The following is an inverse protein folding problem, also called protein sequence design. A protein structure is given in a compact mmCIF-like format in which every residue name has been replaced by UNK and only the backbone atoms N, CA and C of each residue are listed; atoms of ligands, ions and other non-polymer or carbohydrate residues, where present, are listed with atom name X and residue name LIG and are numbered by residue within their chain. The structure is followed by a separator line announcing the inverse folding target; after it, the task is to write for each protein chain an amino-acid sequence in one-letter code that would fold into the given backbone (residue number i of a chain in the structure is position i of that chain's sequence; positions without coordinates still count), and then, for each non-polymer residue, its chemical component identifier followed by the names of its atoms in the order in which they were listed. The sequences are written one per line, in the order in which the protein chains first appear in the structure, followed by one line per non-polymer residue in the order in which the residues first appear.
data_IF_092622729524
#
_entry.id   IF_092622729524
#
_cell.length_a   1.000
_cell.length_b   1.000
_cell.length_c   1.000
_cell.angle_alpha   90.00
_cell.angle_beta   90.00
_cell.angle_gamma   90.00
#
_symmetry.space_group_name_H-M   'P 1'
#
loop_
_entity.id
_entity.type
_entity.pdbx_description
1 polymer ?
#
# COMPACT_ATOMS: atom_id res chain seq x y z
N UNK A 1 10.02 20.44 -2.39
CA UNK A 1 9.49 19.52 -2.75
C UNK A 1 8.12 19.72 -4.05
N UNK A 2 7.56 19.52 -4.58
CA UNK A 2 6.61 19.11 -5.74
C UNK A 2 5.28 18.62 -4.84
N UNK A 3 4.18 19.29 -5.54
CA UNK A 3 2.72 19.39 -4.72
C UNK A 3 2.47 17.94 -5.24
N UNK A 4 2.57 16.89 -4.71
CA UNK A 4 1.71 15.69 -5.40
C UNK A 4 0.40 15.85 -4.85
N UNK A 5 -0.47 15.68 -6.49
CA UNK A 5 -2.04 15.50 -6.30
C UNK A 5 -2.26 13.93 -6.36
N UNK A 6 -3.59 13.34 -5.60
CA UNK A 6 -4.07 11.89 -5.63
C UNK A 6 -5.40 12.42 -6.45
N UNK A 7 -5.45 11.65 -7.45
CA UNK A 7 -6.94 10.83 -8.27
C UNK A 7 -7.48 10.07 -7.82
N UNK A 8 -8.87 10.54 -7.60
CA UNK A 8 -9.20 9.39 -6.20
C UNK A 8 -10.41 8.19 -7.41
N UNK A 9 -11.19 7.17 -7.04
CA UNK A 9 -11.78 6.27 -7.91
C UNK A 9 -12.68 7.04 -8.54
N UNK A 10 -13.56 8.31 -8.13
CA UNK A 10 -14.69 8.96 -8.37
C UNK A 10 -14.34 10.11 -9.46
N UNK A 11 -12.93 10.28 -9.70
CA UNK A 11 -12.10 10.90 -10.54
C UNK A 11 -11.80 12.37 -9.67
N UNK A 12 -12.17 12.55 -8.46
CA UNK A 12 -12.17 13.98 -7.69
C UNK A 12 -10.18 14.06 -7.52
N UNK A 13 -10.19 14.91 -7.29
CA UNK A 13 -8.35 15.37 -7.10
C UNK A 13 -8.31 15.65 -5.72
N UNK A 14 -7.14 15.36 -5.03
CA UNK A 14 -6.79 15.96 -3.65
C UNK A 14 -5.47 16.10 -3.34
N UNK A 15 -5.17 16.80 -2.72
CA UNK A 15 -3.40 17.06 -2.38
C UNK A 15 -3.18 15.40 -1.47
N UNK A 16 -2.18 15.15 -1.71
CA UNK A 16 -1.31 14.39 -1.09
C UNK A 16 -1.17 14.29 0.54
N UNK A 17 -2.10 13.60 0.99
CA UNK A 17 -2.58 13.96 2.66
C UNK A 17 -1.58 13.01 3.42
N UNK A 18 -0.40 12.87 3.65
CA UNK A 18 0.69 11.82 4.69
C UNK A 18 0.07 11.59 5.99
N UNK A 19 -1.21 11.72 6.51
CA UNK A 19 -1.54 11.61 7.73
C UNK A 19 -2.75 10.47 7.20
N UNK A 20 -3.31 10.64 6.12
CA UNK A 20 -4.54 9.89 5.44
C UNK A 20 -3.58 8.12 5.28
N UNK A 21 -2.67 8.38 4.41
CA UNK A 21 -1.60 7.20 4.30
C UNK A 21 -1.32 6.36 5.43
N UNK A 22 -0.38 7.41 6.26
CA UNK A 22 -0.46 6.97 7.57
C UNK A 22 -1.16 6.10 8.55
N UNK A 23 -2.48 6.85 8.34
CA UNK A 23 -3.48 6.11 9.18
C UNK A 23 -3.86 4.76 8.58
N UNK A 24 -3.87 4.79 7.29
CA UNK A 24 -4.56 3.36 6.31
C UNK A 24 -3.21 2.39 6.52
N UNK A 25 -2.22 2.42 6.42
CA UNK A 25 -0.99 1.66 6.87
C UNK A 25 -0.91 1.08 8.31
N UNK A 26 -1.40 2.42 9.35
CA UNK A 26 -1.16 2.10 10.99
C UNK A 26 -2.40 1.31 11.08
N UNK A 27 -3.44 0.89 10.89
CA UNK A 27 -4.56 -0.35 10.29
C UNK A 27 -4.30 -1.42 10.47
N UNK A 28 -3.27 -1.64 8.91
CA UNK A 28 -2.89 -2.63 8.60
C UNK A 28 -1.96 -3.42 9.52
N UNK A 29 -1.03 -2.39 9.57
CA UNK A 29 0.06 -2.72 10.76
C UNK A 29 -0.31 -2.71 11.99
N UNK A 30 -1.20 -2.78 12.75
CA UNK A 30 -1.68 -3.14 14.00
C UNK A 30 -1.33 -4.30 14.72
N UNK A 31 -0.52 -4.14 15.53
CA UNK A 31 -0.35 -5.19 16.35
C UNK A 31 1.21 -5.67 15.82
N UNK A 32 1.50 -5.04 14.94
CA UNK A 32 3.40 -5.93 13.89
C UNK A 32 3.96 -4.69 14.99
N UNK A 33 5.33 -5.44 15.00
CA UNK A 33 6.59 -5.27 15.34
C UNK A 33 7.47 -3.77 14.62
N UNK A 34 6.21 -2.92 14.46
CA UNK A 34 6.67 -1.68 13.38
C UNK A 34 6.67 -0.35 14.39
N UNK A 35 7.56 0.43 14.57
CA UNK A 35 7.30 1.11 15.27
C UNK A 35 6.74 3.13 14.22
N UNK A 36 6.45 3.69 15.40
CA UNK A 36 5.86 4.57 14.35
C UNK A 36 6.57 5.62 13.63
N UNK A 37 7.80 5.55 13.95
CA UNK A 37 9.00 6.26 13.10
C UNK A 37 9.49 5.17 11.54
N UNK A 38 9.28 3.77 11.79
CA UNK A 38 9.60 2.80 10.61
C UNK A 38 8.67 3.35 9.76
N UNK A 39 6.86 3.84 10.34
CA UNK A 39 6.48 3.58 9.05
C UNK A 39 6.26 4.85 8.66
N UNK A 40 6.34 5.62 9.04
CA UNK A 40 7.21 7.58 8.63
C UNK A 40 7.87 7.34 7.58
N UNK A 41 8.84 6.76 7.85
CA UNK A 41 10.26 5.99 6.90
C UNK A 41 9.48 5.33 5.88
N UNK A 42 9.01 4.43 5.76
CA UNK A 42 8.35 3.79 4.95
C UNK A 42 7.26 4.59 3.75
N UNK A 43 6.42 5.36 4.56
CA UNK A 43 5.50 6.28 4.08
C UNK A 43 6.44 7.42 2.81
N UNK A 44 7.43 8.27 3.42
CA UNK A 44 8.48 8.80 2.86
C UNK A 44 9.44 8.07 1.51
N UNK A 45 9.22 6.44 2.21
CA UNK A 45 10.36 6.07 0.65
C UNK A 45 9.14 5.94 -0.38
N UNK A 46 7.63 5.71 -0.35
CA UNK A 46 6.73 6.02 -1.09
C UNK A 46 6.42 6.96 -1.74
N UNK A 47 6.70 8.21 -0.97
CA UNK A 47 6.44 9.64 -1.70
C UNK A 47 7.17 9.88 -2.86
N UNK A 48 8.80 9.38 -1.99
CA UNK A 48 10.10 9.50 -2.80
C UNK A 48 10.21 8.73 -4.41
N UNK A 49 9.10 7.50 -4.11
CA UNK A 49 9.49 6.27 -5.65
C UNK A 49 8.44 7.51 -6.42
N UNK A 50 7.46 8.06 -5.68
CA UNK A 50 6.73 9.21 -6.63
C UNK A 50 7.37 10.05 -7.31
N UNK A 51 7.81 10.93 -6.74
CA UNK A 51 8.56 12.06 -6.79
C UNK A 51 9.31 11.73 -8.18
N UNK A 52 9.85 10.80 -7.94
CA UNK A 52 11.26 10.17 -9.27
C UNK A 52 10.16 9.60 -10.18
N UNK A 53 9.01 9.25 -10.45
CA UNK A 53 8.04 8.95 -11.54
C UNK A 53 8.32 10.17 -12.54
N UNK A 54 8.82 11.41 -12.07
CA UNK A 54 8.29 12.68 -12.59
C UNK A 54 6.96 13.48 -12.88
N UNK A 55 5.85 12.46 -13.18
CA UNK A 55 4.76 13.02 -12.71
C UNK A 55 3.90 13.41 -11.42
N UNK A 56 3.02 14.26 -11.40
CA UNK A 56 2.55 14.95 -10.15
C UNK A 56 1.22 14.51 -9.78
N UNK A 57 0.62 13.70 -10.65
CA UNK A 57 -0.48 13.51 -10.45
C UNK A 57 -1.00 12.27 -10.46
N UNK A 58 -1.08 11.10 -9.77
CA UNK A 58 -0.83 9.79 -9.30
C UNK A 58 -2.53 9.40 -8.62
N UNK A 59 -3.01 8.23 -8.79
CA UNK A 59 -4.21 8.06 -8.98
C UNK A 59 -4.06 7.06 -7.48
N UNK A 60 -5.10 6.76 -6.84
CA UNK A 60 -5.03 6.30 -5.18
C UNK A 60 -4.97 5.06 -5.38
N UNK A 61 -4.90 4.48 -6.81
CA UNK A 61 -5.00 3.09 -6.96
C UNK A 61 -3.40 2.77 -7.18
N UNK A 62 -2.52 3.40 -7.84
CA UNK A 62 -0.98 3.65 -8.10
C UNK A 62 -0.47 3.90 -6.93
N UNK A 63 -0.94 4.39 -6.02
CA UNK A 63 0.03 4.80 -4.32
C UNK A 63 -0.45 3.12 -3.69
N UNK A 64 -1.69 2.74 -3.90
CA UNK A 64 -2.65 1.63 -3.31
C UNK A 64 -1.06 0.11 -3.80
N UNK A 65 -0.76 0.28 -4.78
CA UNK A 65 0.03 -0.48 -5.50
C UNK A 65 1.34 -0.39 -4.95
N UNK A 66 1.60 0.60 -4.95
CA UNK A 66 3.26 0.85 -4.00
C UNK A 66 3.41 0.58 -2.95
N UNK A 67 2.01 0.46 -2.08
CA UNK A 67 2.59 0.28 -0.94
C UNK A 67 1.96 -1.25 -0.62
N UNK A 68 1.57 -1.95 -1.47
CA UNK A 68 1.01 -3.04 -1.64
C UNK A 68 2.37 -4.27 -1.96
N UNK A 69 3.53 -3.69 -3.02
CA UNK A 69 4.60 -3.82 -3.07
C UNK A 69 5.70 -3.75 -2.06
N UNK A 70 5.64 -2.87 -1.00
CA UNK A 70 6.88 -1.97 -0.09
C UNK A 70 5.79 -3.44 1.07
N UNK A 71 4.76 -3.59 1.23
CA UNK A 71 4.43 -4.52 2.18
C UNK A 71 4.66 -6.11 2.41
N UNK A 72 4.70 -6.47 1.08
CA UNK A 72 5.15 -7.73 0.48
C UNK A 72 6.15 -8.07 1.05
N UNK A 73 7.10 -7.80 0.92
CA UNK A 73 8.40 -7.91 1.29
C UNK A 73 8.54 -7.33 2.82
N UNK A 74 7.93 -6.29 3.78
CA UNK A 74 8.44 -6.04 4.86
C UNK A 74 7.53 -6.79 5.80
N UNK A 75 6.10 -7.07 5.45
CA UNK A 75 5.64 -7.41 6.39
C UNK A 75 4.69 -8.42 5.55
N UNK A 76 4.11 -9.53 4.93
CA UNK A 76 3.50 -10.26 4.78
C UNK A 76 1.75 -10.26 5.30
N UNK A 77 1.80 -10.11 6.40
CA UNK A 77 0.61 -9.85 7.53
C UNK A 77 -0.42 -8.56 7.11
N UNK A 78 0.79 -7.53 7.06
CA UNK A 78 0.11 -6.61 6.63
C UNK A 78 -0.19 -6.16 5.53
N UNK A 79 0.28 -6.89 4.60
CA UNK A 79 0.24 -6.97 2.91
C UNK A 79 -1.26 -7.28 3.13
N UNK A 80 -1.49 -8.54 3.01
CA UNK A 80 -2.95 -9.29 3.49
C UNK A 80 -3.93 -8.43 3.96
N UNK A 81 -3.69 -7.40 4.96
CA UNK A 81 -4.98 -6.89 5.55
C UNK A 81 -5.04 -5.45 4.70
N UNK A 82 -4.21 -5.18 4.30
CA UNK A 82 -4.60 -3.81 3.48
C UNK A 82 -4.71 -4.35 1.92
N UNK A 83 -4.58 -5.50 1.18
CA UNK A 83 -5.01 -6.11 0.30
C UNK A 83 -6.91 -5.96 0.50
N UNK A 84 -6.98 -6.59 1.50
CA UNK A 84 -8.91 -6.69 1.95
C UNK A 84 -9.16 -5.39 1.76
N UNK A 85 -8.60 -4.44 2.21
CA UNK A 85 -9.20 -3.06 1.72
C UNK A 85 -8.72 -2.41 1.07
N UNK A 86 -7.71 -2.60 -0.11
CA UNK A 86 -8.00 -2.17 -1.44
C UNK A 86 -8.54 -2.35 -2.43
N UNK A 87 -8.50 -3.75 -2.54
CA UNK A 87 -9.20 -4.71 -3.73
C UNK A 87 -10.80 -4.74 -3.56
N UNK A 88 -11.59 -4.45 -2.04
CA UNK A 88 -12.58 -4.39 -2.09
C UNK A 88 -13.64 -5.51 -2.13
N UNK A 89 -13.33 -6.50 -1.51
CA UNK A 89 -13.31 -7.87 -1.81
C UNK A 89 -14.67 -8.17 -1.77
N UNK A 90 -16.11 -8.49 -2.44
CA UNK A 90 -17.15 -8.98 -2.18
C UNK A 90 -17.89 -10.05 -1.33
N UNK A 91 -16.77 -11.53 -1.58
CA UNK A 91 -17.03 -12.36 -0.84
C UNK A 91 -15.72 -13.13 -0.25
N UNK A 92 -15.77 -13.80 0.81
CA UNK A 92 -14.88 -14.44 1.20
C UNK A 92 -13.89 -15.23 0.59
N UNK A 93 -14.64 -15.83 -0.75
CA UNK A 93 -13.80 -17.15 -1.10
C UNK A 93 -13.05 -16.19 -2.14
N UNK A 94 -13.47 -15.16 -2.48
CA UNK A 94 -12.44 -14.58 -3.44
C UNK A 94 -10.91 -13.74 -2.70
N UNK A 95 -11.11 -13.52 -1.18
CA UNK A 95 -10.49 -12.94 -0.59
C UNK A 95 -8.97 -14.25 -0.57
N UNK A 96 -9.74 -15.49 -0.32
CA UNK A 96 -8.97 -17.25 0.33
C UNK A 96 -8.19 -16.92 -1.02
N UNK A 97 -8.94 -17.21 -2.15
CA UNK A 97 -8.49 -17.08 -3.79
C UNK A 97 -7.02 -16.25 -3.70
N UNK A 98 -7.16 -14.81 -3.39
CA UNK A 98 -6.12 -13.78 -3.81
C UNK A 98 -4.90 -14.30 -2.31
N UNK A 99 -5.23 -14.69 -1.33
CA UNK A 99 -4.23 -14.88 -0.33
C UNK A 99 -3.92 -16.38 -0.91
N UNK A 100 -4.44 -17.07 -1.78
CA UNK A 100 -3.30 -18.00 -1.75
C UNK A 100 -2.51 -18.00 -2.85
N UNK A 101 -3.38 -17.29 -4.33
CA UNK A 101 -2.23 -16.42 -5.42
C UNK A 101 -0.98 -15.59 -5.35
N UNK A 102 -0.96 -14.86 -4.17
CA UNK A 102 -0.36 -14.26 -3.31
C UNK A 102 0.71 -14.73 -2.51
N UNK A 103 0.61 -15.40 -1.60
CA UNK A 103 1.57 -16.04 -0.80
C UNK A 103 1.90 -17.40 -1.67
N UNK A 104 1.81 -18.12 -1.95
CA UNK A 104 2.40 -18.86 -3.30
C UNK A 104 3.74 -18.15 -4.10
N UNK A 105 2.98 -16.65 -4.18
CA UNK A 105 3.82 -16.37 -5.50
C UNK A 105 5.38 -15.88 -4.14
N UNK A 106 4.63 -14.78 -3.21
CA UNK A 106 5.58 -14.55 -2.08
C UNK A 106 6.35 -15.50 -1.68
N UNK A 107 6.17 -16.63 -1.32
CA UNK A 107 7.22 -17.91 -1.35
C UNK A 107 8.15 -18.09 -1.89
N UNK A 108 7.73 -18.21 -3.67
CA UNK A 108 8.89 -18.83 -4.50
C UNK A 108 9.37 -17.75 -4.75
N UNK A 109 9.54 -16.62 -4.39
CA UNK A 109 10.41 -15.37 -4.76
C UNK A 109 11.13 -15.41 -3.37
N UNK A 110 11.15 -15.90 -2.49
CA UNK A 110 12.14 -15.39 -1.40
C UNK A 110 13.10 -16.97 -1.10
N UNK A 111 12.93 -17.85 -2.12
CA UNK A 111 13.94 -19.06 -2.21
C UNK A 111 14.46 -18.43 -3.22
N UNK A 112 14.62 -17.82 -4.30
CA UNK A 112 15.42 -17.17 -5.56
C UNK A 112 16.57 -16.42 -5.32
#
# INVERSE_FOLDING_TARGET
MRELKVVKRDGSRELFNHDKLHRSLSIALRKRDIGDEKLDQLITSIVRELEQLGESEFSSRKIGELVMRRLAVTDPVGYVRYASVYHEFEKPEDFSKFVEEEMGAIHDKADE
#
